data_IF_036387369474
#
_entry.id   IF_036387369474
#
_cell.length_a   1.000
_cell.length_b   1.000
_cell.length_c   1.000
_cell.angle_alpha   90.00
_cell.angle_beta   90.00
_cell.angle_gamma   90.00
#
_symmetry.space_group_name_H-M   'P 1'
#
loop_
_entity.id
_entity.type
_entity.pdbx_description
1 polymer ?
#
# COMPACT_ATOMS: atom_id res chain seq x y z
N UNK A 1 46.56 0.32 6.67
CA UNK A 1 46.30 -0.35 5.82
C UNK A 1 44.81 -0.41 5.17
N UNK A 2 44.06 0.64 4.97
CA UNK A 2 42.92 0.48 4.49
C UNK A 2 42.93 -0.08 3.20
N UNK A 3 42.56 -1.23 2.58
CA UNK A 3 42.04 -1.62 1.44
C UNK A 3 40.40 -0.80 1.47
N UNK A 4 40.93 -0.38 0.11
CA UNK A 4 39.60 0.62 -0.46
C UNK A 4 38.85 -0.56 -1.39
N UNK A 5 37.95 -1.59 -0.53
CA UNK A 5 37.28 -2.12 -1.37
C UNK A 5 36.50 -1.81 -2.49
N UNK A 6 37.21 -1.44 -3.55
CA UNK A 6 36.24 -1.24 -5.07
C UNK A 6 35.32 -1.62 -5.23
N UNK A 7 34.10 -0.99 -4.78
CA UNK A 7 33.06 -1.52 -4.93
C UNK A 7 32.88 -2.27 -6.40
N UNK A 8 32.18 -3.26 -5.99
CA UNK A 8 32.37 -3.68 -8.04
C UNK A 8 31.01 -3.38 -8.71
N UNK A 9 31.21 -3.66 -9.78
CA UNK A 9 30.42 -2.91 -11.12
C UNK A 9 28.83 -3.29 -10.66
N UNK A 10 28.45 -4.17 -10.39
CA UNK A 10 27.53 -4.95 -9.71
C UNK A 10 26.49 -4.08 -8.59
N UNK A 11 27.57 -3.69 -8.28
CA UNK A 11 26.79 -2.73 -6.22
C UNK A 11 26.42 -1.85 -7.48
N UNK A 12 27.08 -1.30 -8.10
CA UNK A 12 26.44 0.70 -8.59
C UNK A 12 25.68 0.32 -9.87
N UNK A 13 25.28 -0.93 -10.55
CA UNK A 13 24.48 -1.41 -11.02
C UNK A 13 23.01 -1.62 -9.98
N UNK A 14 23.31 -2.65 -9.19
CA UNK A 14 21.81 -2.60 -8.26
C UNK A 14 21.73 -1.01 -7.61
N UNK A 15 22.24 -0.40 -7.32
CA UNK A 15 22.03 1.03 -6.60
C UNK A 15 20.96 1.79 -7.85
N UNK A 16 21.54 1.64 -8.86
CA UNK A 16 20.95 1.99 -10.17
C UNK A 16 19.77 1.80 -9.88
N UNK A 17 19.35 0.36 -10.25
CA UNK A 17 17.76 0.22 -10.58
C UNK A 17 17.14 0.46 -9.07
N UNK A 18 17.89 0.28 -8.09
CA UNK A 18 16.98 0.73 -6.85
C UNK A 18 16.53 2.05 -6.54
N UNK A 19 17.28 2.85 -6.91
CA UNK A 19 16.94 4.47 -7.38
C UNK A 19 15.84 5.03 -8.35
N UNK A 20 15.66 3.75 -9.05
CA UNK A 20 14.86 3.87 -10.38
C UNK A 20 13.53 3.51 -9.89
N UNK A 21 13.61 2.43 -8.97
CA UNK A 21 12.34 1.64 -8.58
C UNK A 21 11.70 2.63 -7.64
N UNK A 22 12.95 3.72 -6.43
CA UNK A 22 12.04 4.70 -5.54
C UNK A 22 11.83 5.73 -6.41
N UNK A 23 12.08 6.25 -7.49
CA UNK A 23 11.72 7.21 -8.06
C UNK A 23 10.23 6.93 -8.78
N UNK A 24 10.09 5.67 -8.99
CA UNK A 24 8.74 4.95 -9.83
C UNK A 24 7.76 4.65 -8.31
N UNK A 25 7.90 4.09 -7.06
CA UNK A 25 6.96 4.15 -6.09
C UNK A 25 6.57 5.59 -5.79
N UNK A 26 7.62 6.49 -5.42
CA UNK A 26 6.97 7.57 -5.18
C UNK A 26 6.19 8.37 -6.02
N UNK A 27 6.56 8.10 -7.57
CA UNK A 27 5.39 8.34 -8.51
C UNK A 27 4.16 8.29 -8.07
N UNK A 28 3.77 6.59 -8.04
CA UNK A 28 3.05 6.41 -7.69
C UNK A 28 2.09 6.60 -6.69
N UNK A 29 3.13 6.80 -5.57
CA UNK A 29 2.59 7.24 -4.10
C UNK A 29 1.81 8.90 -3.81
N UNK A 30 2.49 9.76 -5.22
CA UNK A 30 2.02 10.73 -5.50
C UNK A 30 0.75 10.82 -6.09
N UNK A 31 0.40 10.05 -7.51
CA UNK A 31 -0.45 9.47 -8.36
C UNK A 31 -1.95 9.18 -7.72
N UNK A 32 -1.84 8.00 -7.33
CA UNK A 32 -2.47 6.83 -6.66
C UNK A 32 -3.66 7.60 -5.51
N UNK A 33 -3.59 8.78 -4.87
CA UNK A 33 -3.79 9.23 -3.59
C UNK A 33 -5.31 10.06 -4.66
N UNK A 34 -5.35 10.57 -5.65
CA UNK A 34 -5.99 11.57 -6.18
C UNK A 34 -6.64 11.00 -7.24
N UNK A 35 -6.29 9.66 -7.60
CA UNK A 35 -7.23 8.79 -8.29
C UNK A 35 -8.39 8.07 -7.70
N UNK A 36 -8.27 7.45 -6.33
CA UNK A 36 -8.82 7.27 -5.43
C UNK A 36 -9.86 8.01 -4.32
N UNK A 37 -9.19 9.58 -4.59
CA UNK A 37 -10.25 10.56 -3.85
C UNK A 37 -10.88 10.38 -5.18
N UNK A 38 -10.91 10.55 -6.49
CA UNK A 38 -12.16 10.72 -7.25
C UNK A 38 -13.19 9.53 -7.29
N UNK A 39 -12.77 8.47 -6.77
CA UNK A 39 -13.19 7.21 -6.58
C UNK A 39 -14.55 7.38 -5.47
N UNK A 40 -13.98 7.29 -4.59
CA UNK A 40 -14.25 7.21 -2.75
C UNK A 40 -15.12 8.82 -2.37
N UNK A 41 -14.43 9.58 -3.16
CA UNK A 41 -14.77 11.07 -2.61
C UNK A 41 -14.14 11.54 -1.38
N UNK A 42 -14.66 11.73 -0.26
CA UNK A 42 -13.89 12.70 0.86
C UNK A 42 -13.84 11.22 2.16
N UNK A 43 -13.49 10.49 1.47
CA UNK A 43 -13.90 8.97 2.71
C UNK A 43 -12.60 8.77 3.41
N UNK A 44 -12.28 8.49 4.55
CA UNK A 44 -11.19 7.90 5.62
C UNK A 44 -9.90 7.74 4.55
N UNK A 45 -9.94 6.35 4.39
CA UNK A 45 -9.20 5.86 3.70
C UNK A 45 -8.35 6.98 2.23
N UNK A 46 -9.33 8.13 1.83
CA UNK A 46 -8.56 8.77 0.95
C UNK A 46 -7.71 9.86 1.89
N UNK A 47 -7.85 10.35 2.89
CA UNK A 47 -7.26 11.16 3.89
C UNK A 47 -5.90 10.37 3.76
N UNK A 48 -5.69 9.44 4.75
CA UNK A 48 -4.46 8.36 4.88
C UNK A 48 -3.98 8.23 3.69
N UNK A 49 -4.62 8.14 2.53
CA UNK A 49 -3.38 8.28 1.51
C UNK A 49 -2.88 9.54 1.14
N UNK A 50 -3.94 10.72 1.19
CA UNK A 50 -3.05 12.10 0.84
C UNK A 50 -2.21 12.34 1.68
N UNK A 51 -1.74 11.84 2.82
CA UNK A 51 -0.96 12.18 4.02
C UNK A 51 0.81 11.67 3.27
N UNK A 52 0.04 10.07 2.86
CA UNK A 52 0.97 9.50 1.82
C UNK A 52 1.79 9.98 0.68
N UNK A 53 0.96 10.93 -0.04
CA UNK A 53 1.01 11.32 -1.27
C UNK A 53 1.87 13.15 -0.70
N UNK A 54 1.33 13.64 0.14
CA UNK A 54 2.05 15.04 0.77
C UNK A 54 3.66 14.70 1.03
N UNK A 55 3.40 13.20 1.98
CA UNK A 55 5.30 13.09 2.57
C UNK A 55 5.98 12.74 1.44
N UNK A 56 4.97 11.79 0.03
CA UNK A 56 6.00 11.35 -0.96
C UNK A 56 6.70 12.67 -1.70
N UNK A 57 5.56 13.60 -2.24
CA UNK A 57 5.69 14.73 -2.65
C UNK A 57 7.52 15.54 -2.29
N UNK A 58 7.06 15.57 -1.07
CA UNK A 58 8.18 16.32 0.31
C UNK A 58 9.34 15.43 -0.05
N UNK A 59 9.51 13.97 0.34
CA UNK A 59 11.01 13.52 0.29
C UNK A 59 11.30 13.44 -1.38
N UNK A 60 10.46 13.32 -2.31
CA UNK A 60 10.76 12.82 -3.68
C UNK A 60 11.82 13.93 -4.30
N UNK A 61 11.69 15.33 -3.41
CA UNK A 61 12.36 16.65 -3.39
C UNK A 61 14.08 16.34 -3.05
N UNK A 62 14.05 16.36 -1.35
CA UNK A 62 14.61 16.20 -0.81
C UNK A 62 15.72 14.63 -1.32
N UNK A 63 14.89 13.48 -2.03
CA UNK A 63 15.91 12.62 -2.54
C UNK A 63 17.00 12.69 -3.72
N UNK A 64 15.77 13.99 -4.43
CA UNK A 64 17.00 14.09 -5.81
C UNK A 64 17.90 15.17 -5.65
N UNK A 65 17.52 16.03 -4.37
CA UNK A 65 18.68 16.94 -4.12
C UNK A 65 19.93 15.76 -3.48
N UNK A 66 19.79 14.75 -2.62
CA UNK A 66 20.65 13.95 -2.57
C UNK A 66 21.21 13.16 -3.38
N UNK A 67 21.00 12.76 -4.42
CA UNK A 67 21.54 12.42 -6.12
C UNK A 67 22.33 13.11 -6.16
N UNK A 68 21.63 14.42 -6.81
CA UNK A 68 22.88 15.36 -7.28
C UNK A 68 23.60 15.74 -6.40
N UNK A 69 23.85 16.07 -4.95
CA UNK A 69 24.90 16.35 -4.16
C UNK A 69 25.87 15.03 -4.17
N UNK A 70 25.48 13.81 -4.49
CA UNK A 70 26.65 12.61 -4.32
C UNK A 70 27.25 12.03 -5.98
N UNK A 71 27.24 13.02 -6.65
CA UNK A 71 27.14 12.76 -8.40
C UNK A 71 26.78 11.10 -8.78
N UNK A 72 25.64 11.22 -8.08
CA UNK A 72 24.97 9.46 -8.48
C UNK A 72 24.81 9.48 -9.49
N UNK A 73 24.78 8.92 -11.23
CA UNK A 73 24.06 9.18 -12.35
C UNK A 73 23.29 8.14 -12.34
N UNK A 74 22.13 8.91 -12.75
CA UNK A 74 20.98 8.25 -12.55
C UNK A 74 20.51 8.71 -14.48
N UNK A 75 20.32 7.73 -14.87
CA UNK A 75 19.73 8.05 -16.26
C UNK A 75 18.36 7.72 -16.58
N UNK A 76 17.61 8.75 -17.30
CA UNK A 76 16.19 9.12 -17.52
C UNK A 76 15.65 8.35 -18.20
N UNK A 77 15.59 6.89 -18.05
CA UNK A 77 15.17 5.86 -18.80
C UNK A 77 13.85 6.12 -19.39
N UNK A 78 13.17 7.13 -20.12
CA UNK A 78 12.19 6.70 -20.75
C UNK A 78 12.32 5.99 -21.94
N UNK A 79 10.89 5.46 -21.63
CA UNK A 79 10.19 5.18 -23.09
C UNK A 79 9.28 3.71 -22.69
N UNK A 80 9.83 2.66 -21.71
CA UNK A 80 8.86 1.34 -21.56
C UNK A 80 8.39 1.62 -20.42
N UNK A 81 7.59 2.88 -19.59
CA UNK A 81 6.74 3.20 -18.89
C UNK A 81 5.32 3.44 -19.17
N UNK A 82 5.14 4.25 -20.36
CA UNK A 82 4.20 4.31 -21.20
C UNK A 82 3.18 3.50 -21.50
N UNK A 83 3.21 2.55 -21.71
CA UNK A 83 2.73 1.23 -22.14
C UNK A 83 2.27 0.63 -21.34
N UNK A 84 3.24 0.19 -19.89
CA UNK A 84 2.99 -0.34 -18.81
C UNK A 84 1.51 0.44 -17.67
N UNK A 85 1.84 1.92 -17.93
CA UNK A 85 0.75 2.56 -17.35
C UNK A 85 -0.71 2.77 -18.00
N UNK A 86 -0.68 2.22 -19.33
CA UNK A 86 -2.24 2.55 -20.37
C UNK A 86 -2.62 0.95 -19.66
N UNK A 87 -1.87 -0.01 -19.58
CA UNK A 87 -2.60 -1.17 -19.46
C UNK A 87 -3.17 -1.25 -17.80
N UNK A 88 -2.56 -0.64 -16.76
CA UNK A 88 -2.92 -0.24 -15.52
C UNK A 88 -4.64 0.40 -16.02
N UNK A 89 -4.42 1.31 -15.94
CA UNK A 89 -5.83 2.85 -16.31
C UNK A 89 -7.02 1.86 -17.01
N UNK A 90 -6.84 0.65 -17.46
CA UNK A 90 -7.62 -0.07 -18.65
C UNK A 90 -8.48 -0.91 -17.59
N UNK A 91 -7.80 -1.70 -16.59
CA UNK A 91 -7.82 -2.60 -15.66
C UNK A 91 -8.45 -1.83 -14.53
N UNK A 92 -7.88 -0.58 -13.65
CA UNK A 92 -8.45 -0.15 -12.81
C UNK A 92 -9.84 -0.18 -12.92
N UNK A 93 -10.40 0.50 -13.84
CA UNK A 93 -11.68 0.73 -14.36
C UNK A 93 -13.02 -0.36 -13.99
N UNK A 94 -12.49 -1.34 -13.64
CA UNK A 94 -13.32 -2.77 -13.41
C UNK A 94 -13.30 -3.03 -11.60
N UNK A 95 -12.10 -3.05 -11.37
CA UNK A 95 -11.75 -2.87 -10.00
C UNK A 95 -12.31 -2.51 -8.92
N UNK A 96 -13.20 -2.97 -7.68
CA UNK A 96 -13.61 -2.85 -6.75
C UNK A 96 -12.62 -1.98 -6.26
N UNK A 97 -13.61 -0.85 -5.54
CA UNK A 97 -12.38 0.09 -4.49
C UNK A 97 -11.48 -0.36 -3.73
N UNK A 98 -12.48 -1.72 -2.98
CA UNK A 98 -11.37 -2.01 -2.03
C UNK A 98 -10.16 -2.63 -2.51
N UNK A 99 -10.63 -3.43 -3.45
CA UNK A 99 -9.18 -4.20 -3.94
C UNK A 99 -8.44 -3.48 -4.77
N UNK A 100 -8.28 -2.22 -5.37
CA UNK A 100 -7.81 -1.06 -5.87
C UNK A 100 -6.91 -0.23 -4.76
N UNK A 101 -7.57 -0.54 -3.21
CA UNK A 101 -7.31 0.40 -2.17
C UNK A 101 -6.33 -0.54 -1.30
N UNK A 102 -6.29 -2.39 -1.69
CA UNK A 102 -5.53 -3.18 -1.19
C UNK A 102 -4.27 -3.29 -2.16
N UNK A 103 -4.55 -2.99 -3.62
CA UNK A 103 -3.21 -2.72 -4.58
C UNK A 103 -2.42 -1.79 -3.74
N UNK A 104 -2.80 -0.42 -3.45
CA UNK A 104 -2.21 0.64 -3.09
C UNK A 104 -1.54 0.41 -1.79
N UNK A 105 -1.59 -0.60 -1.25
CA UNK A 105 -1.39 -0.75 0.32
C UNK A 105 0.21 -1.90 -0.12
N UNK A 106 -0.34 -2.60 -0.85
CA UNK A 106 1.12 -3.67 -1.52
C UNK A 106 1.84 -3.14 -1.96
N UNK A 107 1.71 -1.80 -3.16
CA UNK A 107 2.72 -0.89 -3.48
C UNK A 107 3.68 -0.22 -2.78
N UNK A 108 2.73 0.19 -1.59
CA UNK A 108 3.55 1.39 -0.25
C UNK A 108 4.29 0.30 0.22
N UNK A 109 3.88 -1.00 0.54
CA UNK A 109 4.95 -2.11 1.14
C UNK A 109 5.90 -1.80 0.69
N UNK A 110 6.08 -2.46 -1.02
CA UNK A 110 6.91 -2.76 -1.75
C UNK A 110 8.09 -1.46 -1.62
N UNK A 111 7.55 -0.65 -1.38
CA UNK A 111 8.00 1.01 -1.54
C UNK A 111 9.38 0.74 -0.37
N UNK A 112 8.37 0.62 1.00
CA UNK A 112 9.29 0.35 2.16
C UNK A 112 10.42 -0.86 1.95
N UNK A 113 10.24 -1.90 1.07
CA UNK A 113 11.18 -2.90 1.38
C UNK A 113 12.41 -2.34 0.14
N UNK A 114 11.84 -1.81 -0.46
CA UNK A 114 12.74 -1.20 -1.54
C UNK A 114 13.78 0.07 -1.23
N UNK A 115 13.45 1.18 0.13
CA UNK A 115 14.41 1.63 1.01
C UNK A 115 15.29 0.59 1.64
N UNK A 116 14.74 -0.32 2.22
CA UNK A 116 15.50 -1.21 3.33
C UNK A 116 16.80 -1.24 2.18
N UNK A 117 16.55 -1.87 1.30
CA UNK A 117 17.35 -2.45 0.56
C UNK A 117 18.59 -1.06 -0.20
N UNK A 118 17.73 0.07 -0.46
CA UNK A 118 18.76 0.88 -0.91
C UNK A 118 19.69 1.16 0.19
N UNK A 119 19.11 1.39 1.37
CA UNK A 119 20.19 1.79 2.63
C UNK A 119 21.38 0.92 3.16
N UNK A 120 21.01 -0.25 2.79
CA UNK A 120 22.11 -1.41 2.78
C UNK A 120 23.09 -1.43 2.16
N UNK A 121 23.12 -1.31 0.74
CA UNK A 121 23.59 -0.87 -0.44
C UNK A 121 24.27 0.55 -0.34
N UNK A 122 23.48 1.35 0.31
CA UNK A 122 24.44 2.93 0.18
C UNK A 122 25.42 2.63 1.38
N UNK A 123 24.98 1.92 2.62
CA UNK A 123 26.11 1.43 3.73
C UNK A 123 27.38 1.08 3.27
N UNK A 124 27.31 0.14 2.07
CA UNK A 124 28.46 -0.56 1.58
C UNK A 124 29.55 0.27 1.09
N UNK A 125 28.35 1.57 0.10
CA UNK A 125 29.10 2.31 -0.78
C UNK A 125 29.65 3.70 -0.18
N UNK A 126 29.36 3.70 1.25
CA UNK A 126 28.95 4.33 2.20
C UNK A 126 29.02 6.14 1.61
N UNK A 127 27.69 5.99 0.65
CA UNK A 127 27.03 7.19 0.65
C UNK A 127 26.12 7.64 1.67
N UNK A 128 26.41 8.44 2.99
CA UNK A 128 25.93 8.67 3.97
C UNK A 128 24.72 9.59 3.76
N UNK A 129 24.53 10.55 2.56
CA UNK A 129 23.57 11.13 2.82
C UNK A 129 22.62 10.13 1.55
N UNK A 130 22.48 9.36 1.25
CA UNK A 130 21.49 8.55 1.14
C UNK A 130 21.16 7.76 1.90
N UNK A 131 21.82 7.30 3.33
CA UNK A 131 21.57 6.75 4.88
C UNK A 131 20.45 7.55 5.02
N UNK A 132 21.41 8.72 5.86
CA UNK A 132 20.60 9.71 5.63
C UNK A 132 19.12 9.99 5.77
N UNK A 133 18.65 9.93 4.79
CA UNK A 133 17.43 10.19 3.87
C UNK A 133 16.45 8.61 3.90
N UNK A 134 17.03 7.54 3.75
CA UNK A 134 16.26 6.11 4.18
C UNK A 134 15.87 6.19 4.72
N UNK A 135 16.72 6.98 6.64
CA UNK A 135 16.42 6.79 7.60
C UNK A 135 15.35 7.59 7.96
N UNK A 136 15.18 8.56 7.63
CA UNK A 136 14.25 9.83 7.14
C UNK A 136 12.74 9.19 7.31
N UNK A 137 13.20 8.65 5.57
CA UNK A 137 11.78 8.41 4.89
C UNK A 137 11.31 6.97 5.69
N UNK A 138 11.52 6.00 6.18
CA UNK A 138 11.24 4.95 6.93
C UNK A 138 11.01 5.56 8.45
N UNK A 139 11.17 6.18 8.64
CA UNK A 139 10.87 6.33 10.07
C UNK A 139 9.64 7.29 9.97
N UNK A 140 9.45 7.63 8.98
CA UNK A 140 7.48 8.78 8.71
C UNK A 140 7.00 7.98 7.83
N UNK A 141 7.87 7.01 6.94
CA UNK A 141 6.24 6.04 6.05
C UNK A 141 6.14 5.03 6.75
N UNK A 142 6.73 4.58 7.68
CA UNK A 142 6.01 3.31 8.06
C UNK A 142 4.43 3.78 9.33
N UNK A 143 4.87 4.75 9.96
CA UNK A 143 3.43 5.14 10.53
C UNK A 143 2.42 5.32 9.45
N UNK A 144 2.79 6.34 8.44
CA UNK A 144 1.80 6.61 7.81
C UNK A 144 1.10 5.50 6.75
N UNK A 145 1.84 4.58 6.47
CA UNK A 145 1.33 3.19 6.03
C UNK A 145 0.71 2.22 7.36
N UNK A 146 0.91 2.37 8.50
CA UNK A 146 -0.11 1.49 8.95
C UNK A 146 -1.20 2.63 9.53
N UNK A 147 -1.13 3.71 9.08
CA UNK A 147 -2.62 4.48 9.41
C UNK A 147 -3.35 4.01 8.12
N UNK A 148 -2.81 4.00 7.04
CA UNK A 148 -3.61 3.20 5.57
C UNK A 148 -4.29 2.22 6.04
N UNK A 149 -2.94 1.12 6.01
CA UNK A 149 -3.72 -0.33 6.57
C UNK A 149 -5.03 -0.14 7.78
N UNK A 150 -4.67 0.80 8.85
CA UNK A 150 -5.70 0.84 9.52
C UNK A 150 -7.49 1.35 9.00
N UNK A 151 -7.33 1.78 7.95
CA UNK A 151 -8.52 2.11 7.48
C UNK A 151 -9.09 1.06 6.37
N UNK A 152 -8.55 0.00 5.89
CA UNK A 152 -8.95 -1.60 5.66
C UNK A 152 -10.54 -1.45 6.44
N UNK A 153 -10.45 -1.31 7.62
CA UNK A 153 -11.59 -1.87 8.14
C UNK A 153 -12.41 -0.98 8.07
N UNK A 154 -12.61 0.37 7.58
CA UNK A 154 -13.39 1.19 7.01
C UNK A 154 -14.51 0.19 5.80
N UNK A 155 -13.79 -0.26 4.74
CA UNK A 155 -14.84 -1.09 3.71
C UNK A 155 -15.19 -2.88 4.26
N UNK A 156 -14.78 -3.18 5.67
CA UNK A 156 -15.98 -3.72 6.12
C UNK A 156 -17.30 -3.44 6.58
N UNK A 157 -17.61 -2.27 6.86
CA UNK A 157 -18.97 -1.60 6.94
C UNK A 157 -19.88 -1.94 5.97
N UNK A 158 -20.65 -2.33 5.94
CA UNK A 158 -21.66 -2.56 4.84
C UNK A 158 -22.76 -2.04 4.88
N UNK A 159 -22.95 -0.71 5.41
CA UNK A 159 -23.86 0.59 5.51
C UNK A 159 -22.93 1.76 5.08
N UNK A 160 -21.80 1.76 4.72
CA UNK A 160 -21.31 3.04 3.80
C UNK A 160 -21.05 2.75 2.28
N UNK A 161 -21.44 1.59 1.98
CA UNK A 161 -21.33 1.29 0.09
C UNK A 161 -21.84 2.09 -0.81
N UNK A 162 -23.23 2.62 -0.05
CA UNK A 162 -24.08 3.03 -0.98
C UNK A 162 -24.98 4.42 -0.71
N UNK A 163 -24.41 5.68 -0.95
CA UNK A 163 -25.40 6.69 -1.83
C UNK A 163 -25.67 6.90 -2.60
N UNK A 164 -26.05 6.17 -3.67
CA UNK A 164 -26.48 5.80 -4.93
C UNK A 164 -26.92 5.17 -5.45
N UNK A 165 -26.87 3.53 -4.55
CA UNK A 165 -27.86 2.54 -5.36
C UNK A 165 -29.63 3.38 -5.02
N UNK A 166 -30.09 3.72 -6.15
CA UNK A 166 -31.41 3.86 -6.26
C UNK A 166 -31.89 2.25 -5.88
N UNK A 167 -32.49 2.43 -4.87
CA UNK A 167 -32.85 1.40 -4.30
C UNK A 167 -33.61 0.30 -5.92
N UNK A 168 -33.30 -0.72 -6.41
CA UNK A 168 -33.84 -1.16 -7.45
C UNK A 168 -35.09 -1.88 -7.24
N UNK A 169 -36.41 -1.08 -7.47
CA UNK A 169 -37.85 -1.37 -7.26
C UNK A 169 -37.90 -2.75 -7.50
N UNK A 170 -37.93 -3.47 -6.28
CA UNK A 170 -37.80 -4.94 -6.19
C UNK A 170 -39.20 -5.15 -6.46
N UNK A 171 -40.05 -4.69 -7.58
CA UNK A 171 -41.21 -5.09 -8.21
C UNK A 171 -41.09 -6.41 -8.17
N UNK A 172 -42.11 -6.42 -6.83
CA UNK A 172 -42.92 -8.11 -6.78
C UNK A 172 -43.06 -8.86 -7.57
N UNK A 173 -42.57 -10.03 -8.20
CA UNK A 173 -43.16 -11.30 -8.61
C UNK A 173 -44.64 -11.23 -8.73
N UNK A 174 -45.28 -10.54 -9.35
CA UNK A 174 -46.93 -11.14 -9.55
C UNK A 174 -46.85 -12.40 -9.64
N UNK A 175 -47.24 -13.25 -8.17
CA UNK A 175 -47.38 -14.82 -7.84
C UNK A 175 -48.57 -14.39 -8.59
N UNK A 176 -48.45 -15.13 -9.69
CA UNK A 176 -49.66 -15.82 -10.35
C UNK A 176 -49.26 -17.28 -9.87
N UNK A 177 -50.30 -18.04 -8.52
CA UNK A 177 -50.56 -19.11 -8.46
C UNK A 177 -50.72 -20.30 -9.34
N UNK A 178 -50.08 -21.02 -9.33
CA UNK A 178 -50.27 -22.34 -10.17
C UNK A 178 -49.45 -23.50 -9.10
N UNK A 179 -50.42 -23.80 -8.29
CA UNK A 179 -50.07 -25.31 -7.26
C UNK A 179 -49.69 -26.22 -8.38
N UNK A 180 -48.73 -26.70 -7.95
CA UNK A 180 -49.24 -28.76 -7.89
C UNK A 180 -47.59 -28.93 -6.68
N UNK A 181 -47.56 -30.08 -6.11
CA UNK A 181 -47.00 -30.82 -5.32
C UNK A 181 -46.02 -31.30 -5.96
N UNK A 182 -44.80 -31.55 -5.34
CA UNK A 182 -44.31 -32.83 -5.06
C UNK A 182 -43.51 -32.82 -3.43
N UNK A 183 -43.64 -33.97 -2.90
CA UNK A 183 -42.77 -34.01 -1.47
C UNK A 183 -41.45 -34.74 -1.98
N UNK A 184 -40.57 -34.20 -1.40
CA UNK A 184 -39.40 -35.06 -1.04
C UNK A 184 -38.50 -35.08 0.01
N UNK A 185 -38.39 -35.70 0.53
CA UNK A 185 -37.61 -35.53 2.35
C UNK A 185 -36.24 -36.36 2.54
N UNK A 186 -35.05 -35.50 2.72
CA UNK A 186 -34.05 -35.63 2.62
C UNK A 186 -33.42 -34.95 3.88
N UNK A 187 -33.56 -35.42 5.03
CA UNK A 187 -32.59 -35.05 6.25
C UNK A 187 -31.12 -35.53 5.98
N UNK A 188 -30.47 -35.04 6.14
CA UNK A 188 -29.14 -34.86 6.85
C UNK A 188 -28.65 -33.97 7.78
N UNK A 189 -28.58 -34.66 8.66
CA UNK A 189 -27.67 -34.49 9.96
C UNK A 189 -26.81 -33.39 10.36
N UNK A 190 -26.92 -33.42 11.45
CA UNK A 190 -26.01 -32.05 12.69
C UNK A 190 -24.78 -32.69 12.79
N UNK A 191 -23.78 -31.78 13.18
CA UNK A 191 -22.19 -31.86 13.86
C UNK A 191 -21.38 -30.91 13.71
N UNK A 192 -21.10 -30.34 14.12
CA UNK A 192 -20.46 -29.98 15.54
C UNK A 192 -20.02 -29.00 15.96
N UNK A 193 -20.27 -28.35 17.37
CA UNK A 193 -19.97 -27.19 17.81
C UNK A 193 -18.06 -27.30 18.15
N UNK A 194 -17.40 -26.29 17.73
CA UNK A 194 -15.99 -26.32 18.77
C UNK A 194 -15.93 -24.60 18.46
N UNK A 195 -15.43 -24.85 19.95
CA UNK A 195 -15.35 -23.78 21.10
C UNK A 195 -13.75 -23.73 21.34
N UNK A 196 -13.07 -22.31 20.80
CA UNK A 196 -11.97 -22.47 21.17
C UNK A 196 -11.79 -21.07 21.42
N UNK A 197 -11.53 -20.96 22.85
CA UNK A 197 -11.28 -19.70 23.80
C UNK A 197 -9.80 -19.84 23.96
N UNK A 198 -9.24 -18.44 23.07
CA UNK A 198 -7.18 -18.74 23.80
C UNK A 198 -7.15 -17.32 24.38
N UNK A 199 -6.70 -17.32 25.21
CA UNK A 199 -6.72 -16.21 26.40
C UNK A 199 -5.38 -15.58 26.03
N UNK A 200 -5.58 -14.24 26.40
CA UNK A 200 -4.96 -12.92 26.43
C UNK A 200 -3.95 -12.98 27.89
N UNK A 201 -2.68 -12.69 27.42
CA UNK A 201 -1.82 -12.86 28.98
C UNK A 201 -1.14 -10.85 28.63
N UNK A 202 -1.97 -10.24 29.60
CA UNK A 202 -1.12 -8.82 29.80
C UNK A 202 -0.08 -8.69 30.57
N UNK A 203 0.70 -7.96 29.84
CA UNK A 203 2.23 -7.94 30.42
C UNK A 203 2.36 -6.10 30.56
N UNK A 204 2.17 -5.90 32.01
CA UNK A 204 2.11 -4.63 32.15
C UNK A 204 3.95 -4.62 32.28
N UNK A 205 4.38 -3.28 31.98
CA UNK A 205 5.81 -2.95 32.33
C UNK A 205 5.84 -1.54 33.02
N UNK A 206 5.89 -1.24 34.18
CA UNK A 206 6.10 -0.46 35.46
C UNK A 206 7.53 -0.52 35.32
N UNK A 207 8.18 0.93 34.64
CA UNK A 207 9.11 1.48 35.28
C UNK A 207 9.33 2.92 35.63
N UNK A 208 9.11 2.99 36.90
CA UNK A 208 9.77 4.19 37.88
C UNK A 208 11.14 4.60 37.57
N UNK A 209 11.07 6.00 37.28
CA UNK A 209 12.70 6.06 37.54
C UNK A 209 12.60 7.96 37.82
N UNK A 210 12.36 8.49 38.99
CA UNK A 210 12.82 9.14 39.63
C UNK A 210 14.76 9.32 39.25
N UNK A 211 15.12 10.58 39.09
CA UNK A 211 15.60 11.52 39.98
C UNK A 211 16.28 12.45 38.65
#
# INVERSE_FOLDING_TARGET
>A
MRMHASHGPESRRLLEKLIREILRAETQAVEHPVREAKRLGTAPPVAALEEVARHATAMRVRFLEVLHSNDVPFHKGSLGATLATLRHLVVDRVVDAERSYRTALLDLRHGIDVVKLLREVSRRVELFGLIRWCDDWLAARRTLVACVEAQLAWFAQPEIMLPGALPIATEAPAVTSTDEADEDDCDVETSATETEKSSSPSRGWHTDRST
#
